data_IF_529862319046
#
_entry.id   IF_529862319046
#
_cell.length_a   1.000
_cell.length_b   1.000
_cell.length_c   1.000
_cell.angle_alpha   90.00
_cell.angle_beta   90.00
_cell.angle_gamma   90.00
#
_symmetry.space_group_name_H-M   'P 1'
#
loop_
_entity.id
_entity.type
_entity.pdbx_description
1 polymer ?
#
# COMPACT_ATOMS: atom_id res chain seq x y z
N UNK A 1 4.59 16.25 2.36
CA UNK A 1 3.53 14.87 1.71
C UNK A 1 3.81 14.89 0.48
N UNK A 2 4.96 14.08 -0.12
CA UNK A 2 5.35 14.07 -2.03
C UNK A 2 3.74 13.13 -2.69
N UNK A 3 3.18 13.58 -3.45
CA UNK A 3 2.66 13.05 -4.19
C UNK A 3 2.60 11.97 -5.13
N UNK A 4 2.05 10.89 -5.65
CA UNK A 4 2.68 10.08 -6.09
C UNK A 4 3.26 10.27 -7.67
N UNK A 5 2.46 11.90 -8.15
CA UNK A 5 2.70 12.24 -9.61
C UNK A 5 4.09 12.77 -8.84
N UNK A 6 4.64 13.26 -8.01
CA UNK A 6 6.06 13.79 -7.75
C UNK A 6 6.83 12.79 -7.42
N UNK A 7 7.00 11.44 -7.04
CA UNK A 7 7.34 10.59 -7.18
C UNK A 7 7.68 9.68 -8.54
N UNK A 8 6.88 10.05 -9.17
CA UNK A 8 6.62 9.24 -10.70
C UNK A 8 7.97 10.48 -11.32
N UNK A 9 7.55 11.94 -11.46
CA UNK A 9 8.17 12.66 -11.93
C UNK A 9 9.86 12.73 -11.37
N UNK A 10 9.66 12.83 -10.17
CA UNK A 10 11.35 12.51 -9.53
C UNK A 10 12.13 11.19 -10.28
N UNK A 11 11.27 10.22 -10.22
CA UNK A 11 11.99 8.37 -10.99
C UNK A 11 12.38 9.02 -12.48
N UNK A 12 11.61 9.69 -12.87
CA UNK A 12 11.91 9.63 -14.64
C UNK A 12 13.13 11.08 -14.39
N UNK A 13 13.22 12.07 -14.04
CA UNK A 13 14.20 12.97 -13.98
C UNK A 13 15.46 12.76 -13.45
N UNK A 14 15.46 11.94 -12.28
CA UNK A 14 16.38 11.51 -11.67
C UNK A 14 16.94 9.87 -12.27
N UNK A 15 16.06 9.45 -13.07
CA UNK A 15 16.46 7.99 -13.98
C UNK A 15 16.78 7.09 -12.80
N UNK A 16 15.44 6.62 -12.14
CA UNK A 16 15.49 6.02 -11.13
C UNK A 16 14.36 4.88 -11.32
N UNK A 17 14.42 4.04 -10.41
CA UNK A 17 13.35 2.57 -10.75
C UNK A 17 13.38 2.40 -9.30
N UNK A 18 12.48 1.42 -8.86
CA UNK A 18 12.26 0.63 -7.31
C UNK A 18 12.48 -1.15 -8.01
N UNK A 19 12.88 -1.63 -7.14
CA UNK A 19 13.00 -3.01 -7.10
C UNK A 19 12.62 -3.48 -5.57
N UNK A 20 12.41 -4.92 -5.36
CA UNK A 20 11.68 -5.60 -4.42
C UNK A 20 10.81 -5.64 -4.17
N UNK A 21 10.25 -6.39 -3.44
CA UNK A 21 8.25 -6.44 -2.89
C UNK A 21 8.00 -6.14 -1.48
N UNK A 22 7.19 -5.42 -1.28
CA UNK A 22 6.59 -4.94 0.13
C UNK A 22 5.90 -6.59 0.39
N UNK A 23 5.65 -6.57 1.60
CA UNK A 23 4.94 -7.86 2.21
C UNK A 23 3.98 -7.66 3.31
N UNK A 24 2.94 -8.15 3.61
CA UNK A 24 2.15 -8.12 4.37
C UNK A 24 2.79 -8.96 5.62
N UNK A 25 3.00 -8.75 6.58
CA UNK A 25 3.50 -9.68 7.93
C UNK A 25 2.52 -9.88 9.02
N UNK A 26 1.36 -8.98 8.72
CA UNK A 26 0.99 -9.23 9.81
C UNK A 26 -0.68 -8.32 10.06
N UNK A 27 -1.75 -9.16 9.77
CA UNK A 27 -3.22 -8.57 9.79
C UNK A 27 -4.35 -8.61 11.02
N UNK A 28 -4.99 -7.91 11.22
CA UNK A 28 -6.27 -7.68 12.48
C UNK A 28 -6.82 -7.17 11.66
N UNK A 29 -8.50 -8.24 12.22
CA UNK A 29 -9.13 -7.36 11.77
C UNK A 29 -10.05 -6.87 12.89
N UNK A 30 -10.55 -5.85 12.57
CA UNK A 30 -10.86 -4.17 13.61
C UNK A 30 -11.64 -4.43 13.59
N UNK A 31 -13.07 -4.58 12.75
CA UNK A 31 -14.61 -4.48 12.98
C UNK A 31 -14.89 -5.36 11.62
N UNK A 32 -16.35 -5.94 11.59
CA UNK A 32 -17.11 -6.97 10.84
C UNK A 32 -18.59 -6.66 11.42
N UNK A 33 -19.31 -5.64 9.89
CA UNK A 33 -20.40 -5.92 9.97
C UNK A 33 -20.87 -6.56 8.63
N UNK A 34 -21.72 -7.72 9.19
CA UNK A 34 -22.09 -8.58 7.96
C UNK A 34 -23.61 -8.02 7.47
N UNK A 35 -24.42 -7.24 8.48
CA UNK A 35 -25.90 -7.31 8.77
C UNK A 35 -26.36 -6.03 7.73
N UNK A 36 -25.44 -5.53 6.96
CA UNK A 36 -25.45 -4.63 5.99
C UNK A 36 -25.63 -4.92 4.46
N UNK A 37 -26.31 -4.15 3.78
CA UNK A 37 -27.01 -4.11 2.54
C UNK A 37 -25.44 -4.66 1.82
N UNK A 38 -24.15 -3.80 1.86
CA UNK A 38 -23.24 -4.39 1.36
C UNK A 38 -22.46 -4.36 2.94
N UNK A 39 -21.59 -5.79 3.15
CA UNK A 39 -20.99 -5.99 4.43
C UNK A 39 -19.31 -5.57 4.54
N UNK A 40 -19.07 -5.40 5.54
CA UNK A 40 -18.35 -4.46 5.71
C UNK A 40 -17.03 -5.34 6.32
N UNK A 41 -15.81 -5.30 6.13
CA UNK A 41 -14.82 -5.52 7.00
C UNK A 41 -13.40 -4.53 7.13
N UNK A 42 -13.27 -3.79 8.42
CA UNK A 42 -11.87 -3.33 8.50
C UNK A 42 -11.24 -4.04 8.80
N UNK A 43 -10.08 -4.10 8.31
CA UNK A 43 -8.56 -4.58 8.82
C UNK A 43 -7.77 -3.55 9.38
N UNK A 44 -6.52 -3.96 9.88
CA UNK A 44 -5.39 -3.45 10.18
C UNK A 44 -4.12 -4.15 9.59
N UNK A 45 -3.19 -3.82 9.07
CA UNK A 45 -2.01 -4.77 8.11
C UNK A 45 -1.23 -3.88 8.83
N UNK A 46 0.35 -4.66 8.85
CA UNK A 46 1.64 -4.60 8.82
C UNK A 46 2.06 -4.72 7.77
N UNK A 47 2.88 -3.78 6.50
CA UNK A 47 3.23 -3.70 6.11
C UNK A 47 4.97 -3.48 5.57
N UNK A 48 5.67 -4.42 5.70
CA UNK A 48 7.23 -4.87 5.64
C UNK A 48 7.67 -4.22 4.00
N UNK A 49 8.41 -2.92 3.74
CA UNK A 49 8.84 -2.27 2.68
C UNK A 49 10.26 -2.59 2.75
N UNK A 50 10.93 -2.94 4.02
CA UNK A 50 12.60 -3.44 3.66
C UNK A 50 13.04 -3.98 2.64
N UNK A 51 13.09 -4.79 1.97
CA UNK A 51 13.10 -4.84 0.57
C UNK A 51 13.36 -3.80 -0.56
N UNK A 52 12.34 -3.29 -0.55
CA UNK A 52 12.42 -2.22 -1.57
C UNK A 52 13.37 -1.04 -1.26
N UNK A 53 14.34 -1.43 -2.62
CA UNK A 53 15.27 -0.61 -2.83
C UNK A 53 15.16 0.34 -4.34
N UNK A 54 15.64 1.81 -3.98
CA UNK A 54 15.53 2.50 -5.41
C UNK A 54 16.94 2.66 -5.83
N UNK A 55 17.01 2.15 -7.32
CA UNK A 55 18.49 1.90 -8.09
C UNK A 55 18.30 3.40 -8.93
N UNK A 56 19.66 3.41 -9.55
CA UNK A 56 19.84 4.08 -10.42
C UNK A 56 19.42 3.24 -11.81
N UNK A 57 19.13 3.40 -13.08
CA UNK A 57 18.98 2.95 -14.13
C UNK A 57 20.45 3.04 -14.92
N UNK A 58 21.30 3.88 -14.74
CA UNK A 58 22.43 4.12 -15.62
C UNK A 58 23.44 2.74 -15.40
N UNK A 59 23.60 2.76 -14.03
CA UNK A 59 24.52 1.78 -13.31
C UNK A 59 23.64 0.28 -12.55
N UNK A 60 22.44 0.27 -12.27
CA UNK A 60 22.02 -0.36 -10.99
C UNK A 60 22.28 -0.24 -9.82
N UNK A 61 23.07 0.80 -9.45
CA UNK A 61 23.23 1.23 -7.82
C UNK A 61 22.26 1.31 -7.03
N UNK A 62 22.29 1.27 -5.81
CA UNK A 62 21.41 1.62 -4.87
C UNK A 62 21.39 3.17 -4.65
N UNK A 63 20.47 4.06 -4.77
CA UNK A 63 20.36 5.16 -4.53
C UNK A 63 20.74 5.30 -3.03
N UNK A 64 21.56 6.38 -2.35
CA UNK A 64 21.74 6.60 -1.11
C UNK A 64 20.54 7.79 -0.49
N UNK A 65 19.67 7.08 -0.48
CA UNK A 65 18.54 7.52 0.45
C UNK A 65 18.91 7.47 1.81
N UNK A 66 18.93 8.79 2.60
CA UNK A 66 18.64 9.19 4.31
C UNK A 66 17.77 7.65 4.99
N UNK A 67 17.84 7.64 6.22
CA UNK A 67 17.21 6.61 7.00
C UNK A 67 15.55 7.42 6.90
N UNK A 68 15.13 6.44 5.68
CA UNK A 68 13.82 6.66 5.06
C UNK A 68 12.49 6.49 6.63
N UNK A 69 11.50 6.98 6.07
CA UNK A 69 10.46 7.04 7.16
C UNK A 69 10.20 5.34 7.98
N UNK A 70 11.30 4.67 8.01
CA UNK A 70 10.34 3.13 8.95
C UNK A 70 10.64 2.06 7.44
N UNK A 71 11.00 1.27 7.60
CA UNK A 71 11.04 -0.46 6.81
C UNK A 71 9.50 -0.52 6.86
N UNK A 72 8.45 -0.05 8.30
CA UNK A 72 7.05 -1.54 8.65
C UNK A 72 6.28 -0.36 9.09
N UNK A 73 5.35 -0.23 8.30
CA UNK A 73 3.99 0.56 8.24
C UNK A 73 2.97 -0.24 8.59
N UNK A 74 2.05 0.51 9.66
CA UNK A 74 0.60 -0.05 9.64
C UNK A 74 -0.09 0.44 8.61
N UNK A 75 -1.28 0.30 7.77
CA UNK A 75 -2.17 0.26 7.11
C UNK A 75 -3.17 -0.04 7.95
N UNK A 76 -4.32 1.17 7.69
CA UNK A 76 -6.24 0.68 7.88
C UNK A 76 -6.52 0.48 6.76
N UNK A 77 -7.27 -0.55 6.99
CA UNK A 77 -7.84 -1.00 5.09
C UNK A 77 -9.36 -1.24 5.55
N UNK A 78 -10.08 -0.95 4.87
CA UNK A 78 -11.73 -0.99 5.02
C UNK A 78 -12.08 -1.75 3.10
N UNK A 79 -13.02 -2.65 3.40
CA UNK A 79 -13.45 -4.02 2.49
C UNK A 79 -14.82 -3.71 2.81
N UNK A 80 -15.53 -3.98 1.50
CA UNK A 80 -16.35 -3.67 1.08
C UNK A 80 -17.59 -4.68 0.03
N UNK A 81 -18.31 -5.50 0.42
CA UNK A 81 -18.44 -6.71 -0.19
C UNK A 81 -20.22 -6.20 -0.97
N UNK A 82 -19.73 -6.03 -2.20
CA UNK A 82 -20.53 -5.49 -3.07
C UNK A 82 -20.09 -6.03 -4.77
N UNK A 83 -21.24 -5.91 -5.83
CA UNK A 83 -21.04 -6.35 -6.99
C UNK A 83 -20.18 -5.15 -7.76
N UNK A 84 -19.90 -5.55 -9.01
CA UNK A 84 -19.09 -4.50 -9.36
C UNK A 84 -20.19 -3.42 -10.09
N UNK A 85 -19.41 -2.25 -10.86
CA UNK A 85 -20.26 -0.96 -11.50
C UNK A 85 -21.35 -1.33 -12.30
N UNK A 86 -20.38 -2.47 -13.17
CA UNK A 86 -21.51 -2.80 -14.42
C UNK A 86 -21.82 -3.79 -14.30
N UNK A 87 -22.56 -3.88 -12.62
CA UNK A 87 -23.16 -5.28 -12.53
C UNK A 87 -22.30 -6.63 -12.61
N UNK A 88 -23.09 -7.39 -11.64
CA UNK A 88 -22.16 -9.10 -11.78
C UNK A 88 -21.96 -9.85 -10.41
N UNK A 89 -21.16 -10.71 -10.11
CA UNK A 89 -20.94 -11.49 -9.01
C UNK A 89 -20.23 -10.61 -7.94
N UNK A 90 -20.68 -10.69 -6.75
CA UNK A 90 -20.09 -9.57 -5.49
C UNK A 90 -19.13 -10.38 -5.08
N UNK A 91 -17.71 -9.73 -4.50
CA UNK A 91 -16.96 -9.53 -4.08
C UNK A 91 -16.17 -8.27 -3.36
N UNK A 92 -15.16 -8.84 -3.05
CA UNK A 92 -14.49 -7.59 -1.72
C UNK A 92 -13.95 -6.89 -2.08
N UNK A 93 -14.10 -5.31 -1.76
CA UNK A 93 -13.35 -4.52 -2.68
C UNK A 93 -12.88 -3.34 -1.66
N UNK A 94 -11.57 -3.31 -2.53
CA UNK A 94 -11.02 -2.21 -1.50
C UNK A 94 -11.37 -1.12 -1.59
N UNK A 95 -11.87 0.01 -0.33
CA UNK A 95 -12.45 1.11 -0.44
C UNK A 95 -11.75 2.40 -0.08
N UNK A 96 -10.96 1.89 1.10
CA UNK A 96 -10.01 3.10 1.45
C UNK A 96 -8.64 2.17 2.10
N UNK A 97 -7.46 3.10 1.82
CA UNK A 97 -6.42 2.54 2.38
C UNK A 97 -5.51 3.39 3.43
N UNK A 98 -5.42 3.77 4.43
CA UNK A 98 -4.99 4.58 5.43
C UNK A 98 -3.49 4.48 6.31
N UNK A 99 -2.36 4.93 5.99
CA UNK A 99 -1.54 5.26 7.13
C UNK A 99 -1.72 5.24 8.75
N UNK A 100 -1.39 4.84 9.24
CA UNK A 100 -1.98 4.30 10.51
C UNK A 100 -0.94 4.58 11.52
N UNK A 101 0.34 4.44 10.92
CA UNK A 101 1.43 4.95 12.27
C UNK A 101 2.34 3.73 11.43
N UNK A 102 3.39 3.18 12.33
CA UNK A 102 4.44 2.18 12.68
C UNK A 102 3.86 0.95 12.98
N UNK A 103 4.50 -0.13 12.26
CA UNK A 103 4.50 -1.61 13.04
C UNK A 103 5.89 -1.66 13.60
#
# INVERSE_FOLDING_TARGET
MLTVLEDVTNYQDYGWYQTGQTKITDTVVTSVKLNLEQPEVRLTSCVDSSAIVIRFQKDGKPVPLGPGNGRRHKVASQLVYAPASAGGTKMWWLMTDKASGTC
#
